data_IF_443564841659
#
_entry.id   IF_443564841659
#
_cell.length_a   1.000
_cell.length_b   1.000
_cell.length_c   1.000
_cell.angle_alpha   90.00
_cell.angle_beta   90.00
_cell.angle_gamma   90.00
#
_symmetry.space_group_name_H-M   'P 1'
#
loop_
_entity.id
_entity.type
_entity.pdbx_description
1 polymer ?
#
# COMPACT_ATOMS: atom_id res chain seq x y z
N UNK A 1 9.51 38.43 16.75
CA UNK A 1 8.66 37.14 16.03
C UNK A 1 10.06 36.22 15.13
N UNK A 2 10.54 37.06 14.07
CA UNK A 2 11.79 36.14 13.82
C UNK A 2 12.26 35.44 14.42
N UNK A 3 12.88 35.73 15.82
CA UNK A 3 13.67 34.54 16.20
C UNK A 3 12.69 33.64 16.98
N UNK A 4 11.65 33.38 16.83
CA UNK A 4 10.81 32.13 17.27
C UNK A 4 10.91 31.67 16.02
N UNK A 5 10.55 32.04 14.88
CA UNK A 5 10.45 31.46 13.83
C UNK A 5 11.73 30.49 13.61
N UNK A 6 13.06 31.61 13.69
CA UNK A 6 14.63 30.88 13.54
C UNK A 6 14.17 29.10 14.43
N UNK A 7 14.08 29.25 15.65
CA UNK A 7 13.87 28.38 16.68
C UNK A 7 12.96 27.29 16.18
N UNK A 8 12.05 27.50 15.72
CA UNK A 8 10.79 26.33 15.55
C UNK A 8 11.14 25.44 14.27
N UNK A 9 12.33 26.37 13.17
CA UNK A 9 12.51 25.70 11.73
C UNK A 9 13.11 24.19 11.90
N UNK A 10 14.39 24.26 12.74
CA UNK A 10 14.97 22.93 12.59
C UNK A 10 14.03 22.02 13.30
N UNK A 11 13.45 22.09 14.22
CA UNK A 11 12.52 21.35 14.62
C UNK A 11 11.48 20.58 13.66
N UNK A 12 10.80 21.70 12.91
CA UNK A 12 9.80 21.62 11.69
C UNK A 12 10.70 21.15 10.85
N UNK A 13 11.92 21.11 10.58
CA UNK A 13 12.41 20.25 9.54
C UNK A 13 12.58 18.76 9.35
N UNK A 14 13.18 18.95 11.09
CA UNK A 14 12.84 17.37 11.44
C UNK A 14 11.96 16.90 11.41
N UNK A 15 10.55 16.74 11.85
CA UNK A 15 9.60 16.40 11.82
C UNK A 15 8.91 16.60 10.35
N UNK A 16 9.23 17.27 9.60
CA UNK A 16 8.20 17.08 7.86
C UNK A 16 9.75 15.85 7.16
N UNK A 17 10.96 16.09 7.95
CA UNK A 17 12.00 15.04 7.09
C UNK A 17 11.49 13.42 7.52
N UNK A 18 10.98 13.51 8.96
CA UNK A 18 10.39 11.81 9.09
C UNK A 18 8.60 12.07 8.67
N UNK A 19 8.11 12.78 8.59
CA UNK A 19 7.32 12.67 7.47
C UNK A 19 7.12 11.83 6.40
N UNK A 20 8.17 12.48 5.93
CA UNK A 20 8.73 12.18 3.84
C UNK A 20 9.08 10.93 4.30
N UNK A 21 9.97 10.21 5.33
CA UNK A 21 10.42 9.18 4.95
C UNK A 21 8.97 7.87 5.66
N UNK A 22 8.31 8.47 6.70
CA UNK A 22 7.34 7.47 7.10
C UNK A 22 6.44 7.05 5.77
N UNK A 23 5.99 8.07 4.72
CA UNK A 23 5.11 8.38 4.04
C UNK A 23 5.50 7.44 2.68
N UNK A 24 7.40 7.45 2.31
CA UNK A 24 7.73 7.07 1.67
C UNK A 24 8.14 5.41 1.88
N UNK A 25 8.21 5.13 3.19
CA UNK A 25 8.70 3.49 3.44
C UNK A 25 7.03 3.36 3.28
N UNK A 26 6.00 3.21 3.71
CA UNK A 26 4.02 2.79 3.50
C UNK A 26 4.12 2.87 2.01
N UNK A 27 4.73 3.78 1.14
CA UNK A 27 4.19 3.45 -0.60
C UNK A 27 5.36 2.34 -0.87
N UNK A 28 6.34 2.56 -0.49
CA UNK A 28 7.30 0.87 -0.84
C UNK A 28 6.83 -0.35 -0.43
N UNK A 29 6.31 -0.21 0.85
CA UNK A 29 5.67 -1.68 1.59
C UNK A 29 4.67 -1.94 0.07
N UNK A 30 3.80 -0.69 -0.11
CA UNK A 30 2.24 -1.04 -0.41
C UNK A 30 3.09 -1.52 -2.06
N UNK A 31 4.02 -0.76 -2.43
CA UNK A 31 4.36 -1.37 -4.11
C UNK A 31 4.66 -2.40 -3.72
N UNK A 32 5.43 -3.09 -3.05
CA UNK A 32 5.83 -4.73 -2.89
C UNK A 32 4.89 -5.46 -2.91
N UNK A 33 3.87 -5.02 -1.83
CA UNK A 33 2.39 -5.99 -1.74
C UNK A 33 1.90 -6.32 -3.46
N UNK A 34 1.75 -4.96 -3.83
CA UNK A 34 1.33 -5.21 -5.20
C UNK A 34 2.01 -5.75 -6.43
N UNK A 35 3.07 -5.75 -6.47
CA UNK A 35 4.16 -6.21 -7.00
C UNK A 35 4.04 -7.85 -6.67
N UNK A 36 3.82 -8.16 -5.57
CA UNK A 36 4.32 -9.75 -5.15
C UNK A 36 2.25 -10.17 -5.42
N UNK A 37 1.70 -9.53 -4.99
CA UNK A 37 0.16 -10.10 -5.68
C UNK A 37 -0.34 -10.18 -7.09
N UNK A 38 0.14 -9.22 -7.73
CA UNK A 38 -0.57 -8.61 -9.14
C UNK A 38 0.71 -7.92 -10.07
N UNK A 39 1.69 -8.17 -9.70
CA UNK A 39 3.16 -7.91 -10.64
C UNK A 39 2.81 -8.18 -12.27
N UNK A 40 2.11 -9.08 -12.55
CA UNK A 40 1.89 -9.79 -14.18
C UNK A 40 0.76 -9.97 -14.39
N UNK A 41 -0.70 -8.40 -13.39
CA UNK A 41 -1.76 -8.06 -13.83
C UNK A 41 -1.96 -6.82 -14.70
N UNK A 42 -2.66 -6.71 -15.36
CA UNK A 42 -3.42 -5.23 -15.64
C UNK A 42 -3.56 -4.07 -14.58
N UNK A 43 -2.92 -3.08 -15.02
CA UNK A 43 -2.58 -1.88 -14.03
C UNK A 43 -3.76 -1.71 -12.99
N UNK A 44 -5.01 -1.49 -14.10
CA UNK A 44 -6.47 -1.42 -13.21
C UNK A 44 -6.24 -2.61 -12.22
N UNK A 45 -6.06 -3.68 -12.12
CA UNK A 45 -5.47 -4.91 -11.02
C UNK A 45 -4.75 -4.48 -10.27
N UNK A 46 -3.74 -3.85 -10.44
CA UNK A 46 -2.45 -3.52 -9.76
C UNK A 46 -2.97 -2.34 -8.33
N UNK A 47 -3.43 -1.19 -8.89
CA UNK A 47 -4.39 -0.53 -8.70
C UNK A 47 -5.44 -0.78 -7.18
N UNK A 48 -6.13 -1.91 -7.88
CA UNK A 48 -7.25 -2.19 -7.09
C UNK A 48 -6.34 -3.18 -5.69
N UNK A 49 -5.52 -3.65 -6.10
CA UNK A 49 -4.91 -4.10 -4.74
C UNK A 49 -4.78 -3.47 -3.72
N UNK A 50 -4.12 -2.45 -4.41
CA UNK A 50 -3.37 -0.89 -3.29
C UNK A 50 -5.00 -0.48 -2.58
N UNK A 51 -6.00 -0.65 -3.33
CA UNK A 51 -7.24 0.20 -3.05
C UNK A 51 -8.12 -0.70 -1.83
N UNK A 52 -7.96 -1.99 -2.07
CA UNK A 52 -8.34 -3.05 -0.94
C UNK A 52 -7.36 -3.13 0.14
N UNK A 53 -6.30 -2.71 -0.27
CA UNK A 53 -5.44 -2.38 1.57
C UNK A 53 -6.04 -1.02 2.16
N UNK A 54 -6.37 0.04 1.50
CA UNK A 54 -6.72 1.08 1.53
C UNK A 54 -7.89 0.94 2.10
N UNK A 55 -9.46 0.13 2.09
CA UNK A 55 -10.48 -0.29 2.45
C UNK A 55 -10.30 -0.77 3.95
N UNK A 56 -8.78 -1.76 4.04
CA UNK A 56 -8.96 -2.30 5.34
C UNK A 56 -8.90 -1.12 6.34
N UNK A 57 -7.95 -0.33 5.96
CA UNK A 57 -7.36 -0.05 6.86
C UNK A 57 -8.70 1.48 7.14
N UNK A 58 -9.29 1.72 6.23
CA UNK A 58 -10.67 2.67 6.65
C UNK A 58 -11.81 1.59 7.38
N UNK A 59 -12.23 0.65 7.09
CA UNK A 59 -13.54 -0.23 7.57
C UNK A 59 -13.17 -0.43 9.40
N UNK A 60 -12.43 -0.23 10.12
CA UNK A 60 -12.93 -0.60 11.56
C UNK A 60 -12.66 -1.64 12.00
N UNK A 61 -12.86 -2.61 10.64
CA UNK A 61 -13.01 -4.04 11.55
C UNK A 61 -11.06 -4.76 10.97
N UNK A 62 -10.73 -4.07 10.33
CA UNK A 62 -9.38 -4.42 9.86
C UNK A 62 -8.10 -3.45 11.18
N UNK A 63 -6.85 -3.55 10.97
CA UNK A 63 -5.64 -2.47 11.77
C UNK A 63 -6.10 -1.58 10.73
N UNK A 64 -6.01 -0.34 11.79
CA UNK A 64 -5.88 0.71 10.48
C UNK A 64 -4.89 1.85 10.12
N UNK A 65 -4.31 0.80 10.28
CA UNK A 65 -2.42 1.26 9.73
C UNK A 65 -2.09 0.38 8.10
N UNK A 66 -1.25 0.62 7.44
CA UNK A 66 -1.00 0.00 5.58
C UNK A 66 -0.24 -1.01 6.07
N UNK A 67 0.92 -0.55 7.53
CA UNK A 67 1.52 -1.94 7.55
C UNK A 67 0.95 -2.94 8.33
N UNK A 68 0.39 -2.88 9.26
CA UNK A 68 -0.10 -3.57 10.02
C UNK A 68 -1.46 -4.34 9.49
N UNK A 69 -2.04 -4.00 8.20
CA UNK A 69 -3.14 -4.69 7.51
C UNK A 69 -2.03 -5.45 6.58
N UNK A 70 -1.22 -5.29 5.78
CA UNK A 70 -0.33 -6.05 5.07
C UNK A 70 0.45 -7.59 5.70
N UNK A 71 0.65 -6.84 6.99
CA UNK A 71 1.47 -8.24 8.16
C UNK A 71 0.33 -8.84 8.91
N UNK A 72 -1.00 -8.07 8.57
CA UNK A 72 -1.88 -9.32 9.16
C UNK A 72 -1.94 -10.51 9.14
N UNK A 73 -1.45 -11.35 10.27
CA UNK A 73 -1.86 -13.13 10.22
C UNK A 73 -2.68 -13.48 9.36
N UNK A 74 -2.51 -14.72 8.55
CA UNK A 74 -3.10 -15.03 7.38
C UNK A 74 -3.93 -14.67 6.40
N UNK A 75 -3.62 -13.11 6.44
CA UNK A 75 -4.08 -12.66 5.20
C UNK A 75 -3.12 -11.85 3.80
N UNK A 76 -1.80 -11.88 4.03
CA UNK A 76 -1.34 -12.04 2.15
C UNK A 76 0.03 -13.09 2.25
N UNK A 77 0.04 -13.82 1.73
CA UNK A 77 0.69 -15.38 1.54
C UNK A 77 2.24 -14.41 1.57
N UNK A 78 2.38 -13.69 0.59
CA UNK A 78 4.26 -13.16 0.50
C UNK A 78 4.21 -12.63 1.62
N UNK A 79 3.54 -11.89 2.98
CA UNK A 79 4.03 -11.23 4.14
C UNK A 79 4.50 -12.53 5.34
N UNK A 80 3.97 -13.77 4.84
CA UNK A 80 3.63 -15.10 5.74
C UNK A 80 5.43 -15.36 5.73
N UNK A 81 5.52 -15.69 4.05
CA UNK A 81 6.67 -16.59 3.51
C UNK A 81 8.07 -15.97 3.11
N UNK A 82 8.42 -14.24 3.73
CA UNK A 82 9.08 -13.69 3.61
C UNK A 82 9.44 -12.70 2.10
N UNK A 83 8.50 -13.03 0.81
CA UNK A 83 8.97 -12.73 -0.16
C UNK A 83 8.86 -11.45 -0.36
N UNK A 84 7.88 -10.94 0.32
CA UNK A 84 7.20 -9.36 0.65
C UNK A 84 8.44 -8.74 1.19
N UNK A 85 9.04 -9.12 2.21
CA UNK A 85 10.32 -8.55 2.98
C UNK A 85 11.33 -8.46 1.81
N UNK A 86 11.90 -9.69 1.22
CA UNK A 86 12.87 -9.56 0.07
C UNK A 86 12.56 -8.46 -1.01
N UNK A 87 11.77 -8.37 -1.03
CA UNK A 87 11.31 -7.47 -2.21
C UNK A 87 11.36 -5.51 -1.78
N UNK A 88 11.10 -5.63 -1.00
CA UNK A 88 10.89 -4.47 -0.15
C UNK A 88 12.34 -4.36 0.28
N UNK A 89 13.13 -5.08 0.48
CA UNK A 89 14.89 -4.82 1.01
C UNK A 89 15.14 -4.89 -0.04
N UNK A 90 15.21 -5.33 -1.64
CA UNK A 90 15.65 -4.77 -2.89
C UNK A 90 15.29 -4.07 -3.84
N UNK A 91 14.22 -3.45 -3.11
CA UNK A 91 13.48 -2.44 -4.10
C UNK A 91 12.88 -3.12 -5.57
N UNK A 92 12.51 -4.41 -5.08
CA UNK A 92 12.11 -5.24 -6.60
C UNK A 92 10.76 -5.52 -6.65
N UNK A 93 10.42 -4.25 -6.80
CA UNK A 93 8.77 -3.92 -7.00
C UNK A 93 9.21 -3.29 -8.41
N UNK A 94 8.35 -3.34 -9.43
CA UNK A 94 8.48 -2.91 -10.85
C UNK A 94 8.13 -1.31 -10.84
N UNK A 95 7.69 -0.45 -11.81
CA UNK A 95 7.64 1.33 -11.60
C UNK A 95 6.07 1.03 -11.73
N UNK A 96 5.39 0.13 -12.33
CA UNK A 96 3.94 -0.31 -12.48
C UNK A 96 3.54 -0.02 -11.39
N UNK A 97 4.17 -1.24 -9.90
CA UNK A 97 3.20 -1.36 -9.08
C UNK A 97 3.65 0.20 -8.08
N UNK A 98 4.77 0.59 -8.18
CA UNK A 98 4.96 1.70 -7.42
C UNK A 98 3.80 2.96 -8.16
N UNK A 99 3.97 3.03 -9.09
CA UNK A 99 2.76 3.93 -9.69
C UNK A 99 1.60 3.30 -9.02
N UNK A 100 1.01 2.30 -9.23
CA UNK A 100 -0.23 2.00 -8.66
C UNK A 100 -0.32 2.03 -7.22
N UNK A 101 0.65 2.15 -6.58
CA UNK A 101 0.56 2.40 -5.01
C UNK A 101 0.25 3.76 -4.66
N UNK A 102 1.06 4.43 -5.15
CA UNK A 102 0.75 6.28 -5.42
C UNK A 102 -0.34 6.29 -5.81
N UNK A 103 -1.07 5.92 -7.04
CA UNK A 103 -2.42 6.20 -7.27
C UNK A 103 -3.72 5.77 -6.03
N UNK A 104 -3.13 4.64 -5.69
CA UNK A 104 -3.95 4.00 -4.33
C UNK A 104 -4.06 4.64 -3.09
N UNK A 105 -2.79 5.29 -2.69
CA UNK A 105 -2.80 5.88 -1.98
C UNK A 105 -3.23 7.41 -1.79
N UNK A 106 -3.41 8.13 -3.44
CA UNK A 106 -4.10 9.26 -4.06
C UNK A 106 -5.31 9.08 -3.87
N UNK A 107 -6.07 7.87 -3.64
CA UNK A 107 -7.50 7.87 -3.72
C UNK A 107 -7.58 6.79 -4.67
N UNK A 108 -7.52 6.49 -5.81
CA UNK A 108 -7.95 5.52 -6.60
C UNK A 108 -8.09 4.37 -6.34
N UNK A 109 -9.96 4.20 -7.07
CA UNK A 109 -10.05 2.98 -6.40
C UNK A 109 -10.93 2.30 -7.39
N UNK A 110 -10.43 1.83 -8.29
CA UNK A 110 -11.58 0.47 -9.60
C UNK A 110 -12.55 0.02 -8.68
N UNK A 111 -12.59 -0.54 -7.47
CA UNK A 111 -13.59 -1.98 -6.80
C UNK A 111 -14.32 -1.14 -5.59
N UNK A 112 -14.32 0.07 -5.26
CA UNK A 112 -15.29 0.57 -4.68
C UNK A 112 -14.67 -0.11 -3.01
N UNK A 113 -16.42 -0.55 -2.35
CA UNK A 113 -15.91 -0.79 -1.09
C UNK A 113 -14.94 -2.38 -0.81
N UNK A 114 -14.38 -2.76 -1.44
CA UNK A 114 -13.79 -4.31 -1.67
C UNK A 114 -13.31 -4.63 -0.97
N UNK A 115 -13.19 -5.06 0.11
CA UNK A 115 -11.98 -5.68 1.31
C UNK A 115 -11.55 -7.17 1.04
N UNK A 116 -11.91 -7.72 -0.58
CA UNK A 116 -11.02 -8.85 -0.64
C UNK A 116 -10.70 -9.38 -2.27
N UNK A 117 -9.63 -10.09 -2.33
CA UNK A 117 -9.10 -10.72 -3.31
C UNK A 117 -8.98 -12.10 -3.60
N UNK A 118 -8.85 -12.55 -4.86
CA UNK A 118 -8.66 -13.94 -4.93
C UNK A 118 -8.75 -14.20 -6.35
N UNK A 119 -7.99 -15.26 -6.43
CA UNK A 119 -7.73 -15.88 -7.97
C UNK A 119 -9.47 -17.01 -8.42
N UNK A 120 -10.35 -16.45 -7.84
CA UNK A 120 -11.33 -17.21 -7.90
C UNK A 120 -12.84 -17.10 -7.07
N UNK A 121 -13.68 -17.47 -7.01
CA UNK A 121 -14.97 -17.27 -6.64
C UNK A 121 -15.53 -16.31 -6.41
N UNK A 122 -15.48 -15.47 -7.66
CA UNK A 122 -16.80 -14.74 -7.71
C UNK A 122 -16.33 -13.36 -7.29
N UNK A 123 -17.26 -11.91 -7.84
CA UNK A 123 -17.21 -10.56 -7.25
C UNK A 123 -16.75 -10.27 -8.45
N UNK A 124 -16.57 -8.79 -8.81
CA UNK A 124 -15.61 -8.03 -9.80
C UNK A 124 -14.67 -8.49 -10.17
N UNK A 125 -14.29 -8.91 -11.46
CA UNK A 125 -12.65 -9.46 -12.08
C UNK A 125 -11.97 -8.49 -12.35
N UNK A 126 -10.79 -8.21 -12.51
CA UNK A 126 -10.18 -7.30 -12.87
C UNK A 126 -8.91 -8.99 -13.49
N UNK A 127 -8.89 -8.80 -14.53
CA UNK A 127 -7.36 -9.54 -14.81
C UNK A 127 -7.82 -10.72 -14.29
N UNK A 128 -6.96 -11.74 -13.24
CA UNK A 128 -7.21 -13.03 -12.44
C UNK A 128 -7.49 -12.70 -11.25
N UNK A 129 -7.82 -11.73 -10.99
CA UNK A 129 -8.63 -11.61 -9.57
C UNK A 129 -9.80 -11.30 -9.63
N UNK A 130 -10.33 -12.06 -8.64
CA UNK A 130 -12.12 -11.12 -8.35
C UNK A 130 -11.88 -10.63 -7.01
N UNK A 131 -12.67 -9.28 -7.04
CA UNK A 131 -12.50 -8.54 -5.69
C UNK A 131 -14.30 -8.35 -5.59
N UNK A 132 -14.15 -8.54 -3.85
CA UNK A 132 -15.93 -8.38 -3.18
C UNK A 132 -15.76 -7.69 -2.02
#
# INVERSE_FOLDING_TARGET
MTGVQTCALPIFAEEQAAREAAAQAEKELLASLIFCEAGNQPYEGQVAVGAVVMNRVKSGVYPDTISDVIYQSGQFTPAMTGWLDTVLANSGYTDSAMQAAEDALAGSNPVGDCLYFSTGGGGYQIGDHYFR
#
